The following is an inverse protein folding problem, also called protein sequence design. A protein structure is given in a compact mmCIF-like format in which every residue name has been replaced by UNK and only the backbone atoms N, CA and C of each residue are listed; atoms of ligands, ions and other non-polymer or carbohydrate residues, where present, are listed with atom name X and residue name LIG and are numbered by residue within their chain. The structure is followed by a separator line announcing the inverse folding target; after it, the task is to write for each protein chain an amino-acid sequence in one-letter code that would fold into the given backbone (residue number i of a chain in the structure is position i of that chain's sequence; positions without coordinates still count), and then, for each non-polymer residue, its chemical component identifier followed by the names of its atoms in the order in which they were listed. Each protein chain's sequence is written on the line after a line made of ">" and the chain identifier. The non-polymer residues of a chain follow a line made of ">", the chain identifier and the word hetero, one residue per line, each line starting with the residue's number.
data_IF_355599718002
#
_entry.id   IF_355599718002
#
_cell.length_a   1.000
_cell.length_b   1.000
_cell.length_c   1.000
_cell.angle_alpha   90.00
_cell.angle_beta   90.00
_cell.angle_gamma   90.00
#
_symmetry.space_group_name_H-M   'P 1'
#
loop_
_entity.id
_entity.type
_entity.pdbx_description
1 polymer ?
#
# COMPACT_ATOMS: atom_id res chain seq x y z
N UNK A 1 -0.84 9.37 -5.06
CA UNK A 1 -1.05 9.15 -3.75
C UNK A 1 -0.05 7.80 -3.83
N UNK A 2 0.61 8.09 -2.42
CA UNK A 2 2.18 7.00 -1.98
C UNK A 2 1.42 6.25 -0.67
N UNK A 3 1.26 5.10 -1.44
CA UNK A 3 0.97 4.14 -0.13
C UNK A 3 2.18 3.66 0.24
N UNK A 4 2.42 3.55 2.07
CA UNK A 4 3.87 2.89 2.44
C UNK A 4 3.61 2.36 3.50
N UNK A 5 3.68 1.08 3.43
CA UNK A 5 3.12 -0.12 4.29
C UNK A 5 4.19 -1.53 4.57
N UNK A 6 4.95 -2.39 5.44
CA UNK A 6 5.51 -3.27 5.13
C UNK A 6 5.16 -4.52 5.19
N UNK A 7 3.85 -4.65 5.75
CA UNK A 7 3.15 -4.92 6.27
C UNK A 7 2.34 -6.08 5.32
N UNK A 8 1.76 -7.49 5.60
CA UNK A 8 1.61 -8.24 5.16
C UNK A 8 -0.25 -8.30 5.67
N UNK A 9 -1.35 -8.54 4.66
CA UNK A 9 -2.84 -8.89 5.64
C UNK A 9 -2.78 -10.36 6.13
N UNK A 10 -2.91 -10.04 7.85
CA UNK A 10 -3.19 -10.90 8.79
C UNK A 10 -4.72 -11.26 8.47
N UNK A 11 -4.89 -12.61 8.99
CA UNK A 11 -6.59 -12.66 9.46
C UNK A 11 -7.01 -11.97 10.65
N UNK A 12 -5.85 -11.36 11.27
CA UNK A 12 -6.71 -10.38 12.32
C UNK A 12 -7.11 -9.42 12.29
N UNK A 13 -6.68 -8.78 10.97
CA UNK A 13 -7.08 -7.46 10.34
C UNK A 13 -8.61 -7.31 9.86
N UNK A 14 -9.21 -8.59 9.65
CA UNK A 14 -10.79 -9.07 8.92
C UNK A 14 -11.60 -7.95 9.63
N UNK A 15 -11.57 -7.72 11.04
CA UNK A 15 -12.28 -7.01 11.92
C UNK A 15 -12.46 -5.23 11.61
N UNK A 16 -11.37 -5.01 10.83
CA UNK A 16 -10.89 -3.29 11.19
C UNK A 16 -9.79 -2.83 9.95
N UNK A 17 -9.38 -3.67 8.65
CA UNK A 17 -9.10 -2.97 7.56
C UNK A 17 -9.81 -3.96 6.65
N UNK A 18 -9.91 -2.49 5.43
CA UNK A 18 -10.75 -3.05 4.47
C UNK A 18 -10.15 -4.01 3.54
N UNK A 19 -8.96 -3.34 3.42
CA UNK A 19 -8.23 -4.56 2.70
C UNK A 19 -7.63 -6.26 2.84
N UNK A 20 -7.84 -6.25 3.99
CA UNK A 20 -8.28 -7.85 4.69
C UNK A 20 -9.51 -8.55 4.62
N UNK A 21 -9.63 -9.04 3.14
CA UNK A 21 -10.13 -10.34 3.03
C UNK A 21 -9.26 -11.58 2.78
N UNK A 22 -10.15 -12.75 3.11
CA UNK A 22 -9.81 -14.45 3.00
C UNK A 22 -9.23 -14.32 1.80
N UNK A 23 -9.12 -13.66 0.14
CA UNK A 23 -8.40 -13.66 -0.49
C UNK A 23 -7.37 -12.94 -0.77
N UNK A 24 -7.01 -12.22 -0.13
CA UNK A 24 -5.87 -11.20 -0.17
C UNK A 24 -5.66 -11.66 1.13
N UNK A 25 -5.07 -12.57 1.86
CA UNK A 25 -4.15 -13.22 3.13
C UNK A 25 -2.44 -13.46 2.60
N UNK A 26 -2.00 -13.17 3.30
CA UNK A 26 -0.36 -13.26 2.83
C UNK A 26 -0.13 -12.15 1.72
N UNK A 27 -0.68 -11.42 1.33
CA UNK A 27 -0.38 -10.23 0.01
C UNK A 27 0.17 -9.07 0.82
N UNK A 28 0.80 -8.20 -0.04
CA UNK A 28 1.26 -6.77 1.21
C UNK A 28 0.12 -5.81 0.79
N UNK A 29 0.14 -5.24 2.11
CA UNK A 29 -1.23 -3.75 2.50
C UNK A 29 -1.53 -2.98 1.48
N UNK A 30 0.16 -2.49 1.37
CA UNK A 30 0.14 -1.54 -0.03
C UNK A 30 -0.20 -2.13 -1.37
N UNK A 31 -0.13 -3.27 -1.95
CA UNK A 31 -0.06 -3.53 -2.88
C UNK A 31 -1.78 -3.99 -3.31
N UNK A 32 -2.27 -4.68 -2.27
CA UNK A 32 -3.98 -4.84 -2.28
C UNK A 32 -4.14 -3.70 -2.67
N UNK A 33 -3.94 -2.30 -1.50
CA UNK A 33 -4.96 -1.36 -1.77
C UNK A 33 -4.59 -0.36 -3.00
N UNK A 34 -3.44 -0.54 -3.11
CA UNK A 34 -3.18 -0.22 -4.43
C UNK A 34 -4.20 -0.68 -5.92
N UNK A 35 -4.06 -1.78 -5.98
CA UNK A 35 -4.46 -2.45 -6.84
C UNK A 35 -6.38 -2.03 -6.52
N UNK A 36 -6.68 -1.76 -5.73
CA UNK A 36 -8.19 -1.64 -5.68
C UNK A 36 -8.59 0.12 -5.28
N UNK A 37 -7.86 0.67 -5.25
CA UNK A 37 -7.43 2.19 -5.77
C UNK A 37 -7.52 2.47 -7.22
N UNK A 38 -6.64 1.77 -8.03
CA UNK A 38 -6.89 1.92 -9.57
C UNK A 38 -7.61 1.34 -10.29
N UNK A 39 -8.53 0.03 -9.61
CA UNK A 39 -10.15 -0.28 -9.65
C UNK A 39 -11.67 0.91 -9.61
N UNK A 40 -10.84 1.40 -8.46
CA UNK A 40 -11.67 2.85 -8.57
C UNK A 40 -11.68 3.76 -9.16
N UNK A 41 -10.47 3.83 -9.54
CA UNK A 41 -9.96 4.90 -10.66
C UNK A 41 -8.62 4.83 -11.04
N UNK A 42 -8.98 4.60 -12.46
CA UNK A 42 -7.67 3.91 -13.07
C UNK A 42 -6.75 5.23 -13.51
N UNK A 43 -7.73 5.92 -13.56
CA UNK A 43 -6.22 7.65 -14.02
C UNK A 43 -5.41 7.85 -12.78
N UNK A 44 -5.55 7.21 -11.67
CA UNK A 44 -4.81 7.81 -10.32
C UNK A 44 -3.20 6.99 -10.82
N UNK A 45 -2.88 8.62 -9.97
CA UNK A 45 -1.42 8.14 -10.01
C UNK A 45 -1.13 7.48 -8.59
N UNK A 46 -0.43 6.69 -8.60
CA UNK A 46 -0.20 5.61 -7.50
C UNK A 46 0.90 5.50 -7.72
N UNK A 47 1.81 5.35 -6.13
CA UNK A 47 2.86 4.68 -6.07
C UNK A 47 3.03 4.30 -4.59
N UNK A 48 3.92 2.48 -4.34
CA UNK A 48 3.34 1.54 -3.80
C UNK A 48 4.91 1.31 -2.81
N UNK A 49 5.30 1.55 -1.94
CA UNK A 49 6.39 1.09 -1.16
C UNK A 49 5.96 0.07 -0.26
N UNK A 50 5.96 -1.32 -0.35
CA UNK A 50 6.25 -2.39 0.35
C UNK A 50 7.31 -1.80 1.80
N UNK A 51 7.35 -1.61 2.23
CA UNK A 51 8.88 -1.49 2.82
C UNK A 51 8.69 -0.16 4.09
N UNK A 52 9.28 -0.27 5.32
CA UNK A 52 9.21 0.49 6.38
C UNK A 52 9.03 2.14 5.94
N UNK A 53 8.87 3.14 6.65
CA UNK A 53 9.12 4.19 6.62
C UNK A 53 10.12 4.40 7.58
N UNK A 54 11.59 4.89 7.53
CA UNK A 54 12.51 5.43 7.77
C UNK A 54 13.47 6.72 7.59
N UNK A 55 14.58 6.91 8.60
CA UNK A 55 15.00 8.42 7.84
C UNK A 55 15.83 7.77 6.21
N UNK A 56 16.85 6.97 5.97
CA UNK A 56 16.77 6.39 5.18
C UNK A 56 16.12 6.16 3.83
N UNK A 57 14.84 5.93 3.96
CA UNK A 57 13.93 5.58 3.07
C UNK A 57 12.79 6.85 2.63
N UNK A 58 13.11 7.76 3.48
CA UNK A 58 12.24 8.78 3.50
C UNK A 58 12.51 9.83 2.52
N UNK A 59 13.77 10.01 1.73
CA UNK A 59 13.68 10.72 0.79
C UNK A 59 13.54 9.62 -0.55
N UNK A 60 13.44 8.60 -0.90
CA UNK A 60 12.71 7.95 -1.99
C UNK A 60 11.21 8.07 -1.91
N UNK A 61 10.93 7.89 -0.68
CA UNK A 61 9.04 7.82 -0.44
C UNK A 61 8.51 9.24 -0.80
N UNK A 62 9.03 10.05 -0.53
CA UNK A 62 8.53 11.73 -0.09
C UNK A 62 9.23 12.29 -1.60
N UNK A 63 10.33 11.62 -2.42
CA UNK A 63 10.42 13.07 -3.55
C UNK A 63 9.85 13.58 -4.65
N UNK A 64 9.21 14.99 -4.45
CA UNK A 64 8.46 15.37 -5.24
C UNK A 64 9.12 15.67 -6.78
N UNK A 65 10.15 15.07 -7.02
CA UNK A 65 10.72 15.37 -8.83
C UNK A 65 10.21 14.28 -9.49
N UNK A 66 9.96 12.89 -8.95
CA UNK A 66 9.67 11.36 -9.38
C UNK A 66 8.24 12.11 -10.11
N UNK A 67 7.59 12.68 -9.33
CA UNK A 67 5.61 12.71 -9.02
C UNK A 67 5.13 13.85 -10.13
#
# INVERSE_FOLDING_TARGET
>A
IILCDPDRVEASNINRQLVALNSTRGELKAEVMGRRLRDINPGLQLEEYPFSYSEESSAEILDEEIH
#
